data_IF_180424846636
#
_entry.id   IF_180424846636
#
_cell.length_a   1.000
_cell.length_b   1.000
_cell.length_c   1.000
_cell.angle_alpha   90.00
_cell.angle_beta   90.00
_cell.angle_gamma   90.00
#
_symmetry.space_group_name_H-M   'P 1'
#
loop_
_entity.id
_entity.type
_entity.pdbx_description
1 polymer ?
#
# COMPACT_ATOMS: atom_id res chain seq x y z
N UNK A 1 7.74 -23.23 -3.32
CA UNK A 1 8.38 -21.59 -3.80
C UNK A 1 7.09 -21.05 -4.06
N UNK A 2 7.11 -20.06 -3.67
CA UNK A 2 6.26 -19.17 -3.81
C UNK A 2 6.22 -18.77 -5.43
N UNK A 3 5.15 -19.03 -5.91
CA UNK A 3 4.63 -18.35 -7.32
C UNK A 3 4.61 -17.22 -7.20
N UNK A 4 5.53 -16.44 -7.80
CA UNK A 4 5.59 -14.91 -8.20
C UNK A 4 4.90 -14.98 -9.97
N UNK A 5 3.57 -14.35 -9.58
CA UNK A 5 3.10 -13.58 -11.07
C UNK A 5 3.95 -13.56 -12.16
N UNK A 6 3.70 -14.36 -13.68
CA UNK A 6 4.86 -13.90 -14.45
C UNK A 6 4.57 -12.83 -14.81
N UNK A 7 5.93 -11.85 -14.95
CA UNK A 7 5.37 -10.28 -15.91
C UNK A 7 5.86 -10.63 -16.90
N UNK A 8 6.41 -11.62 -17.64
CA UNK A 8 6.76 -11.90 -18.90
C UNK A 8 5.84 -11.19 -20.01
N UNK A 9 6.39 -10.74 -20.61
CA UNK A 9 5.51 -9.95 -21.99
C UNK A 9 4.80 -9.46 -21.87
N UNK A 10 4.45 -8.72 -20.46
CA UNK A 10 3.81 -7.32 -19.81
C UNK A 10 4.19 -5.83 -20.46
N UNK A 11 3.52 -5.11 -20.10
CA UNK A 11 3.88 -3.65 -20.10
C UNK A 11 4.42 -3.24 -18.79
N UNK A 12 4.98 -3.94 -17.65
CA UNK A 12 5.60 -3.54 -16.52
C UNK A 12 6.73 -2.30 -16.67
N UNK A 13 7.58 -2.81 -17.07
CA UNK A 13 8.52 -1.49 -17.03
C UNK A 13 8.49 -0.42 -17.52
N UNK A 14 7.02 -0.47 -18.88
CA UNK A 14 6.57 0.78 -19.13
C UNK A 14 5.69 1.48 -18.32
N UNK A 15 4.96 0.55 -17.13
CA UNK A 15 3.95 1.55 -17.24
C UNK A 15 3.62 1.23 -15.70
N UNK A 16 4.27 0.57 -14.78
CA UNK A 16 4.49 0.46 -13.35
C UNK A 16 5.84 1.10 -12.71
N UNK A 17 6.68 0.56 -13.11
CA UNK A 17 8.49 -0.26 -12.56
C UNK A 17 8.83 1.74 -12.63
N UNK A 18 9.18 1.94 -11.33
CA UNK A 18 9.81 3.59 -10.80
C UNK A 18 8.68 4.65 -11.15
N UNK A 19 7.46 3.93 -11.39
CA UNK A 19 6.21 4.78 -10.71
C UNK A 19 5.66 5.43 -9.73
N UNK A 20 4.95 6.75 -9.30
CA UNK A 20 4.79 6.91 -8.07
C UNK A 20 3.51 8.11 -8.08
N UNK A 21 2.67 7.73 -7.46
CA UNK A 21 1.51 8.31 -7.26
C UNK A 21 0.95 9.04 -5.78
N UNK A 22 0.90 10.29 -5.76
CA UNK A 22 -0.26 10.60 -4.72
C UNK A 22 -1.32 11.15 -5.14
N UNK A 23 -2.23 10.48 -4.63
CA UNK A 23 -4.23 9.66 -4.46
C UNK A 23 -4.59 10.60 -2.59
N UNK A 24 -6.01 10.38 -3.08
CA UNK A 24 -6.93 11.10 -1.72
C UNK A 24 -8.09 10.15 -1.85
N UNK A 25 -8.14 9.05 -0.81
CA UNK A 25 -9.60 8.38 -1.19
C UNK A 25 -10.69 8.92 -0.89
N UNK A 26 -11.62 8.57 -1.32
CA UNK A 26 -12.68 9.03 -1.08
C UNK A 26 -13.62 9.25 0.84
N UNK A 27 -13.10 9.25 1.49
CA UNK A 27 -13.18 8.57 2.48
C UNK A 27 -14.36 9.38 3.08
N UNK A 28 -15.11 9.22 4.83
CA UNK A 28 -15.81 10.08 5.22
C UNK A 28 -15.93 10.20 6.79
N UNK A 29 -15.91 10.35 7.78
CA UNK A 29 -16.20 10.97 9.48
C UNK A 29 -17.36 9.79 9.81
N UNK A 30 -17.35 9.50 10.77
CA UNK A 30 -19.04 8.91 11.30
C UNK A 30 -19.66 9.48 10.99
N UNK A 31 -19.97 11.04 10.55
CA UNK A 31 -20.75 11.80 10.31
C UNK A 31 -21.08 11.85 8.75
N UNK A 32 -20.50 11.13 8.19
CA UNK A 32 -20.81 11.42 6.58
C UNK A 32 -19.79 12.69 6.21
N UNK A 33 -19.12 13.43 6.39
CA UNK A 33 -18.35 14.35 6.14
C UNK A 33 -17.30 13.83 5.41
N UNK A 34 -17.20 14.61 4.30
CA UNK A 34 -15.86 14.29 3.19
C UNK A 34 -14.70 14.34 4.25
N UNK A 35 -13.73 12.89 4.52
CA UNK A 35 -12.25 13.13 4.73
C UNK A 35 -11.12 12.81 3.84
N UNK A 36 -10.56 13.53 3.99
CA UNK A 36 -9.50 13.69 2.47
C UNK A 36 -7.95 12.33 3.09
N UNK A 37 -8.10 11.15 3.15
CA UNK A 37 -7.12 10.11 3.51
C UNK A 37 -5.95 10.31 2.52
N UNK A 38 -4.79 11.35 2.87
CA UNK A 38 -3.85 11.49 1.16
C UNK A 38 -3.05 10.53 1.79
N UNK A 39 -2.57 9.49 0.81
CA UNK A 39 -1.65 8.32 0.23
C UNK A 39 -0.74 8.51 -0.74
N UNK A 40 0.79 8.55 -0.27
CA UNK A 40 1.53 8.56 -1.34
C UNK A 40 2.20 7.13 -1.46
N UNK A 41 2.43 6.51 -2.91
CA UNK A 41 3.12 5.50 -3.12
C UNK A 41 4.19 5.39 -4.16
N UNK A 42 5.29 4.22 -3.97
CA UNK A 42 6.43 4.36 -5.15
C UNK A 42 5.87 3.03 -5.47
N UNK A 43 6.11 2.76 -7.14
CA UNK A 43 6.10 1.05 -7.61
C UNK A 43 8.08 1.15 -7.41
N UNK A 44 8.52 0.67 -6.63
CA UNK A 44 10.07 0.69 -6.67
C UNK A 44 10.77 -0.34 -7.77
N UNK A 45 10.15 -1.62 -7.63
CA UNK A 45 10.72 -2.22 -8.98
C UNK A 45 9.26 -3.82 -9.11
N UNK A 46 9.86 -4.49 -9.59
CA UNK A 46 8.61 -5.68 -9.86
C UNK A 46 8.70 -6.61 -8.42
N UNK A 47 9.37 -6.88 -7.11
CA UNK A 47 9.27 -7.32 -6.27
C UNK A 47 8.66 -5.89 -4.95
N UNK A 48 9.03 -5.07 -5.22
CA UNK A 48 9.05 -3.95 -3.77
C UNK A 48 8.12 -2.43 -4.08
N UNK A 49 7.67 -2.36 -3.69
CA UNK A 49 6.71 -0.72 -3.26
C UNK A 49 7.02 -0.35 -2.07
N UNK A 50 7.24 0.86 -1.92
CA UNK A 50 7.06 1.84 -0.93
C UNK A 50 6.30 2.64 -1.38
N UNK A 51 5.72 3.03 0.34
CA UNK A 51 4.50 4.32 0.73
C UNK A 51 4.71 5.01 1.61
N UNK A 52 3.72 6.14 1.55
CA UNK A 52 3.55 6.96 2.87
C UNK A 52 2.22 7.45 3.44
N UNK A 53 1.65 7.54 4.79
CA UNK A 53 0.13 7.72 4.74
C UNK A 53 0.21 9.42 5.30
N UNK A 54 -0.18 10.07 4.90
CA UNK A 54 -0.12 11.80 5.02
C UNK A 54 -1.34 12.28 5.64
N UNK A 55 -2.48 11.76 5.42
CA UNK A 55 -4.06 11.89 5.81
C UNK A 55 -4.83 10.68 6.49
N UNK A 56 -6.12 11.26 7.53
CA UNK A 56 -6.40 10.05 7.98
C UNK A 56 -5.60 9.34 9.48
N UNK A 57 -6.68 8.40 9.27
CA UNK A 57 -6.08 7.79 10.59
C UNK A 57 -4.66 6.73 11.03
N UNK A 58 -4.02 6.59 9.73
CA UNK A 58 -2.81 6.03 9.67
C UNK A 58 -1.84 7.27 9.11
N UNK A 59 -2.28 8.50 9.49
CA UNK A 59 -1.01 9.60 9.05
C UNK A 59 0.10 9.52 9.77
N UNK A 60 1.31 9.54 9.24
CA UNK A 60 2.66 9.00 9.74
C UNK A 60 3.48 7.88 9.60
N UNK A 61 2.14 6.75 9.12
CA UNK A 61 3.17 6.00 8.78
C UNK A 61 3.68 5.46 7.47
N UNK A 62 5.71 5.81 7.24
CA UNK A 62 5.59 5.37 6.24
C UNK A 62 6.61 3.70 6.15
N UNK A 63 6.32 2.81 5.06
CA UNK A 63 6.98 1.91 5.04
C UNK A 63 7.01 1.28 3.24
N UNK A 64 7.66 0.21 2.94
CA UNK A 64 7.79 -0.67 2.59
C UNK A 64 7.81 -2.13 2.26
N UNK A 65 7.23 -2.88 1.29
CA UNK A 65 6.89 -3.73 1.13
C UNK A 65 7.29 -4.98 0.07
N UNK A 66 7.18 -6.12 0.05
CA UNK A 66 6.98 -7.00 -1.06
C UNK A 66 5.78 -7.37 -2.28
N UNK A 67 5.49 -6.66 -3.43
CA UNK A 67 4.16 -6.75 -3.74
C UNK A 67 4.33 -7.33 -4.93
N UNK A 68 3.44 -8.27 -4.90
CA UNK A 68 3.22 -9.02 -6.58
C UNK A 68 2.58 -8.05 -7.26
N UNK A 69 2.19 -8.14 -8.91
CA UNK A 69 1.82 -7.23 -10.00
C UNK A 69 1.18 -8.04 -10.71
N UNK A 70 -0.14 -7.86 -10.88
CA UNK A 70 -1.12 -8.54 -12.57
C UNK A 70 -1.64 -7.65 -13.47
N UNK A 71 -0.77 -7.66 -14.28
CA UNK A 71 -1.16 -6.56 -15.41
C UNK A 71 -3.08 -7.57 -16.09
N UNK A 72 -3.67 -6.44 -15.65
CA UNK A 72 -5.03 -6.93 -16.18
C UNK A 72 -5.45 -6.83 -17.41
N UNK A 73 -5.04 -5.45 -17.90
CA UNK A 73 -5.49 -4.89 -19.34
C UNK A 73 -4.24 -3.77 -19.62
N UNK A 74 -3.06 -4.20 -20.56
CA UNK A 74 -1.90 -3.41 -21.04
C UNK A 74 -2.62 -1.89 -21.15
N UNK A 75 -2.35 -0.72 -20.86
CA UNK A 75 -2.32 0.45 -21.11
C UNK A 75 -3.21 1.42 -20.01
N UNK A 76 -3.94 0.39 -19.10
CA UNK A 76 -5.04 0.98 -18.62
C UNK A 76 -4.75 0.41 -16.89
N UNK A 77 -5.34 -1.53 -16.87
CA UNK A 77 -5.38 -1.57 -15.61
C UNK A 77 -3.76 -2.61 -14.92
N UNK A 78 -4.19 -2.21 -13.67
CA UNK A 78 -2.91 -3.00 -12.87
C UNK A 78 -3.72 -3.60 -11.45
N UNK A 79 -3.01 -4.71 -11.24
CA UNK A 79 -3.49 -4.83 -9.73
C UNK A 79 -2.02 -4.91 -8.86
N UNK A 80 -2.12 -4.47 -7.69
CA UNK A 80 -0.77 -4.72 -6.92
C UNK A 80 -1.60 -4.99 -5.53
N UNK A 81 -0.79 -6.32 -4.81
CA UNK A 81 -1.09 -6.85 -3.34
C UNK A 81 0.26 -6.99 -2.92
N UNK A 82 0.16 -6.69 -1.79
CA UNK A 82 1.12 -6.95 -0.47
C UNK A 82 0.04 -7.73 0.99
N UNK A 83 0.97 -8.22 1.76
CA UNK A 83 1.11 -8.44 3.14
C UNK A 83 1.98 -7.58 4.36
N UNK A 84 1.35 -6.69 5.12
CA UNK A 84 2.48 -6.41 5.90
C UNK A 84 2.68 -6.59 7.05
N UNK A 85 3.75 -6.47 7.74
CA UNK A 85 3.62 -6.93 9.31
C UNK A 85 3.07 -6.91 10.30
N UNK A 86 2.51 -5.73 10.44
CA UNK A 86 0.79 -6.08 11.11
C UNK A 86 -0.27 -6.83 10.94
N UNK A 87 -0.15 -7.90 9.49
CA UNK A 87 -0.94 -8.63 9.17
C UNK A 87 -1.91 -8.06 8.32
N UNK A 88 -1.84 -6.81 7.95
CA UNK A 88 -2.58 -6.25 7.06
C UNK A 88 -2.42 -6.83 5.76
N UNK A 89 -3.58 -7.18 4.99
CA UNK A 89 -3.41 -7.74 3.25
C UNK A 89 -3.82 -5.73 2.55
N UNK A 90 -3.11 -5.45 1.70
CA UNK A 90 -3.50 -4.78 1.01
C UNK A 90 -3.76 -5.19 -1.06
N UNK A 91 -4.72 -5.23 -1.49
CA UNK A 91 -5.01 -5.34 -2.66
C UNK A 91 -5.69 -3.83 -3.32
N UNK A 92 -5.09 -3.65 -4.18
CA UNK A 92 -5.23 -2.48 -5.29
C UNK A 92 -5.50 -2.05 -6.67
N UNK A 93 -6.14 -2.02 -7.47
CA UNK A 93 -6.05 -1.94 -9.00
C UNK A 93 -5.79 -0.17 -8.89
N UNK A 94 -4.84 -0.47 -9.74
CA UNK A 94 -4.53 0.80 -10.72
C UNK A 94 -5.29 1.11 -11.68
N UNK A 95 -6.14 2.20 -11.94
CA UNK A 95 -6.67 2.49 -13.41
C UNK A 95 -6.02 3.31 -14.24
N UNK A 96 -5.42 2.82 -14.66
CA UNK A 96 -4.26 4.25 -15.51
C UNK A 96 -5.03 5.04 -16.44
N UNK A 97 -5.98 4.75 -17.37
CA UNK A 97 -6.77 5.66 -18.17
C UNK A 97 -7.82 6.23 -17.42
N UNK A 98 -8.40 6.32 -15.76
CA UNK A 98 -9.34 7.10 -15.30
C UNK A 98 -8.46 7.39 -14.50
N UNK A 99 -7.26 7.79 -13.82
CA UNK A 99 -6.18 8.18 -12.87
C UNK A 99 -7.64 7.84 -11.07
N UNK A 100 -7.24 6.64 -11.57
CA UNK A 100 -7.82 6.37 -10.33
C UNK A 100 -7.84 4.70 -9.32
N UNK A 101 -7.52 4.61 -8.12
CA UNK A 101 -7.17 3.53 -7.89
C UNK A 101 -9.17 2.85 -6.86
N UNK A 102 -8.90 1.46 -6.70
CA UNK A 102 -10.00 0.68 -6.05
C UNK A 102 -9.25 -0.51 -5.30
N UNK A 103 -9.29 -0.55 -4.07
CA UNK A 103 -8.83 -0.84 -3.16
C UNK A 103 -9.64 -2.21 -2.15
N UNK A 104 -8.93 -2.43 -1.57
CA UNK A 104 -9.63 -3.42 -0.35
C UNK A 104 -8.53 -3.44 0.69
N UNK A 105 -8.23 -3.11 1.54
CA UNK A 105 -7.65 -3.08 2.75
C UNK A 105 -8.37 -4.12 3.69
N UNK A 106 -7.47 -4.83 4.22
CA UNK A 106 -8.04 -5.80 5.18
C UNK A 106 -7.23 -5.91 6.57
N UNK A 107 -7.62 -4.89 7.05
CA UNK A 107 -7.21 -4.32 8.43
C UNK A 107 -6.79 -5.71 9.29
N UNK A 108 -5.70 -5.60 10.18
CA UNK A 108 -5.50 -6.97 11.23
C UNK A 108 -6.21 -6.00 11.86
N UNK A 109 -6.82 -6.68 13.70
CA UNK A 109 -7.60 -5.93 14.79
C UNK A 109 -6.80 -5.24 15.11
N UNK A 110 -5.36 -5.29 15.18
CA UNK A 110 -4.27 -4.94 15.99
C UNK A 110 -3.81 -3.27 15.10
N UNK A 111 -3.84 -3.70 14.21
CA UNK A 111 -3.71 -2.30 13.30
C UNK A 111 -4.59 -1.23 12.94
N UNK A 112 -6.22 -2.01 13.38
CA UNK A 112 -6.96 -0.84 13.27
C UNK A 112 -7.46 -0.64 15.03
N UNK A 113 -7.38 -1.41 15.88
CA UNK A 113 -7.65 -0.99 17.40
C UNK A 113 -6.86 0.13 18.05
N UNK A 114 -5.02 0.16 17.45
CA UNK A 114 -4.24 0.37 17.58
C UNK A 114 -3.29 1.09 16.60
N UNK A 115 -4.32 2.15 15.51
CA UNK A 115 -3.44 2.96 14.83
C UNK A 115 -2.59 3.79 14.82
N UNK A 116 -2.62 4.36 16.05
CA UNK A 116 -1.83 5.20 16.54
C UNK A 116 -0.14 4.58 16.65
N UNK A 117 -0.24 3.39 17.44
CA UNK A 117 0.81 2.35 17.41
C UNK A 117 1.26 1.62 15.97
N UNK A 118 0.87 1.89 15.14
CA UNK A 118 0.92 1.46 14.17
C UNK A 118 1.99 2.30 13.11
N UNK A 119 1.84 3.84 13.41
CA UNK A 119 2.52 4.88 12.74
C UNK A 119 4.04 4.38 12.86
N UNK A 120 4.62 5.57 12.00
CA UNK A 120 6.29 5.29 12.28
C UNK A 120 6.78 4.59 11.09
N UNK A 121 8.65 4.79 11.31
CA UNK A 121 9.07 4.21 9.44
C UNK A 121 9.49 2.81 9.79
N UNK A 122 8.77 2.19 8.86
CA UNK A 122 9.06 0.11 9.23
C UNK A 122 11.19 0.56 8.90
N UNK A 123 11.43 1.05 8.12
CA UNK A 123 12.96 1.26 8.14
C UNK A 123 13.90 1.42 9.65
N UNK A 124 13.04 2.20 10.93
CA UNK A 124 13.07 1.84 12.74
C UNK A 124 13.23 0.50 12.80
N UNK A 125 14.10 -0.15 13.12
CA UNK A 125 14.02 -1.64 14.04
C UNK A 125 12.64 -1.87 15.16
N UNK A 126 12.79 -0.66 15.97
CA UNK A 126 11.91 -0.77 16.98
C UNK A 126 10.43 -0.42 16.19
N UNK A 127 9.83 0.44 15.18
CA UNK A 127 8.59 0.51 14.59
C UNK A 127 8.53 -0.77 14.07
N UNK A 128 9.53 -1.43 13.16
CA UNK A 128 9.47 -2.59 12.63
C UNK A 128 8.81 -3.99 13.79
N UNK A 129 9.44 -3.91 14.69
CA UNK A 129 9.16 -5.12 16.06
C UNK A 129 8.09 -4.61 16.17
N UNK A 130 7.50 -3.65 16.70
CA UNK A 130 6.29 -2.75 17.14
C UNK A 130 5.22 -3.41 16.40
N UNK A 131 5.11 -3.17 14.64
CA UNK A 131 4.45 -3.62 13.86
C UNK A 131 3.54 -4.75 14.05
N UNK A 132 5.05 -5.71 14.22
CA UNK A 132 4.73 -7.19 14.63
C UNK A 132 4.21 -7.91 15.07
N UNK A 133 4.51 -7.33 15.88
CA UNK A 133 3.52 -7.51 17.60
C UNK A 133 2.17 -7.17 17.24
N UNK A 134 1.53 -6.24 16.46
CA UNK A 134 0.44 -5.86 16.54
C UNK A 134 -0.36 -6.88 15.36
N UNK A 135 0.37 -7.48 14.70
CA UNK A 135 -0.05 -8.98 14.27
C UNK A 135 -0.54 -10.14 15.13
N UNK A 136 -0.22 -10.25 15.88
CA UNK A 136 -0.43 -11.43 17.39
C UNK A 136 -1.80 -10.44 18.12
N UNK A 137 -2.44 -9.23 17.63
CA UNK A 137 -3.68 -9.32 18.27
C UNK A 137 -4.92 -9.84 16.95
N UNK A 138 -5.85 -10.40 17.97
CA UNK A 138 -6.84 -10.76 17.36
C UNK A 138 -6.56 -12.35 16.46
N UNK A 139 -7.36 -12.79 15.39
CA UNK A 139 -7.32 -14.01 14.10
C UNK A 139 -7.47 -13.30 13.02
N UNK A 140 -7.45 -14.12 11.85
CA UNK A 140 -7.76 -13.73 10.22
C UNK A 140 -9.26 -13.08 10.24
N UNK A 141 -10.29 -13.64 11.20
CA UNK A 141 -11.40 -13.38 11.15
C UNK A 141 -11.63 -12.19 11.74
N UNK A 142 -10.87 -11.51 12.26
CA UNK A 142 -10.97 -10.15 13.57
C UNK A 142 -10.70 -8.89 12.53
N UNK A 143 -10.50 -9.20 11.15
CA UNK A 143 -10.24 -8.32 10.15
C UNK A 143 -11.61 -7.12 9.87
N UNK A 144 -11.12 -6.02 9.71
CA UNK A 144 -11.97 -4.73 9.04
C UNK A 144 -11.35 -4.64 7.64
N UNK A 145 -12.48 -5.21 6.85
CA UNK A 145 -12.29 -4.69 5.81
C UNK A 145 -13.00 -3.54 5.12
N UNK A 146 -12.02 -2.82 4.60
CA UNK A 146 -12.37 -1.37 3.82
C UNK A 146 -12.08 -1.60 2.95
N UNK A 147 -13.33 -1.49 1.65
CA UNK A 147 -13.54 -0.96 0.23
C UNK A 147 -13.24 0.50 0.00
N UNK A 148 -12.43 1.13 -0.85
CA UNK A 148 -12.36 2.27 -0.77
C UNK A 148 -11.74 2.92 -2.26
N UNK A 149 -11.84 3.82 -2.66
CA UNK A 149 -11.53 4.41 -4.09
C UNK A 149 -10.76 5.84 -4.07
N UNK A 150 -9.88 5.99 -4.55
CA UNK A 150 -9.38 6.81 -4.63
C UNK A 150 -9.06 7.69 -5.92
N UNK A 151 -8.65 9.16 -5.81
CA UNK A 151 -8.51 10.40 -7.00
C UNK A 151 -6.85 10.40 -6.92
N UNK A 152 -5.70 10.12 -8.48
CA UNK A 152 -5.15 10.07 -8.52
C UNK A 152 -4.39 11.86 -9.02
N UNK A 153 -4.19 12.26 -7.67
CA UNK A 153 -3.71 13.85 -7.81
C UNK A 153 -2.57 13.96 -8.88
N UNK A 154 -1.10 13.00 -8.62
CA UNK A 154 0.20 13.13 -9.07
C UNK A 154 0.33 11.95 -9.23
N UNK A 155 0.81 11.70 -10.74
CA UNK A 155 1.17 10.82 -11.50
C UNK A 155 2.79 11.00 -12.25
N UNK A 156 3.80 10.13 -11.69
CA UNK A 156 5.34 11.04 -12.32
C UNK A 156 6.17 9.51 -12.16
N UNK A 157 7.66 9.35 -12.56
CA UNK A 157 8.00 8.79 -12.69
C UNK A 157 9.52 8.89 -10.96
N UNK A 158 10.27 8.07 -10.83
CA UNK A 158 11.13 8.23 -9.65
C UNK A 158 10.48 8.45 -7.77
N UNK A 159 11.64 8.42 -6.83
CA UNK A 159 11.11 8.06 -5.47
C UNK A 159 10.13 9.40 -4.78
N UNK A 160 9.94 10.44 -5.82
CA UNK A 160 9.51 11.38 -4.67
C UNK A 160 9.92 12.45 -3.60
N UNK A 161 9.12 12.18 -2.69
CA UNK A 161 10.10 12.44 -1.01
C UNK A 161 10.15 11.01 -0.40
N UNK A 162 9.47 9.41 -0.98
CA UNK A 162 9.66 8.10 -0.26
C UNK A 162 11.57 8.50 -0.67
N UNK A 163 11.97 7.78 0.22
CA UNK A 163 13.07 6.67 0.63
C UNK A 163 13.56 5.82 -0.29
N UNK A 164 14.57 5.57 -0.59
CA UNK A 164 14.71 4.62 -1.40
C UNK A 164 15.28 3.34 -0.05
N UNK A 165 15.04 1.89 -0.36
CA UNK A 165 14.98 0.54 0.34
C UNK A 165 16.13 0.07 -0.19
N UNK A 166 16.80 -1.09 1.11
CA UNK A 166 17.72 -2.13 0.74
C UNK A 166 17.26 -3.45 0.43
N UNK A 167 17.51 -4.08 -0.90
CA UNK A 167 16.48 -5.60 -1.05
C UNK A 167 17.04 -6.45 -0.44
N UNK A 168 17.72 -6.52 0.82
CA UNK A 168 17.82 -7.46 1.74
C UNK A 168 17.15 -7.06 2.95
N UNK A 169 16.74 -5.78 3.04
CA UNK A 169 15.52 -5.71 4.43
C UNK A 169 14.25 -6.54 4.29
N UNK A 170 14.17 -6.84 5.06
CA UNK A 170 12.73 -7.99 5.25
C UNK A 170 11.62 -7.33 4.91
N UNK A 171 11.09 -7.94 4.27
CA UNK A 171 9.53 -7.83 4.24
C UNK A 171 8.55 -9.68 4.21
N UNK A 172 7.22 -9.38 4.32
CA UNK A 172 6.43 -10.14 3.83
C UNK A 172 6.31 -11.23 2.39
#
# INVERSE_FOLDING_TARGET
MPVLPSLQGSTFDDEIRDRHLIYDYAAQDAEGNPEKWRYEMWFYNEDRINYAIHGGPMAGRAAFQSATYQCIRPGELWQCNWLEETGTICSLVFDISRKHITTLIAFSKGHWEKNTTARGDKRNPEDLARMRSLAQIGTQVDRILLSEQAEILEDFRGPGNLKPIQMDWPTL
#
